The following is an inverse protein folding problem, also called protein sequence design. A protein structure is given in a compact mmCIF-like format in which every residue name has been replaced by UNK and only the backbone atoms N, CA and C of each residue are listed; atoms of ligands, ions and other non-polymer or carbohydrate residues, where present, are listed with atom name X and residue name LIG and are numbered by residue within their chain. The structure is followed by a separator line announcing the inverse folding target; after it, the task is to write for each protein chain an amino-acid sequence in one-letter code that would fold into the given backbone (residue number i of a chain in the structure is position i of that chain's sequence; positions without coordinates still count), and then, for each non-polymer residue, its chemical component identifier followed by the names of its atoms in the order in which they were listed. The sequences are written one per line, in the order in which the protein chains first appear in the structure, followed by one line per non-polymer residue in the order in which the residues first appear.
data_IF_594853072731
#
_entry.id   IF_594853072731
#
_cell.length_a   1.000
_cell.length_b   1.000
_cell.length_c   1.000
_cell.angle_alpha   90.00
_cell.angle_beta   90.00
_cell.angle_gamma   90.00
#
_symmetry.space_group_name_H-M   'P 1'
#
loop_
_entity.id
_entity.type
_entity.pdbx_description
1 polymer ?
#
# COMPACT_ATOMS: atom_id res chain seq x y z
N UNK A 1 -11.90 -4.63 10.31
CA UNK A 1 -11.72 -4.61 9.16
C UNK A 1 -11.36 -6.39 9.71
N UNK A 2 -12.31 -7.60 8.93
CA UNK A 2 -11.54 -9.08 9.30
C UNK A 2 -10.77 -9.66 7.96
N UNK A 3 -10.51 -10.29 7.69
CA UNK A 3 -9.33 -11.40 7.31
C UNK A 3 -9.93 -11.14 6.04
N UNK A 4 -11.28 -11.71 5.77
CA UNK A 4 -11.93 -11.74 4.14
C UNK A 4 -11.22 -10.45 3.67
N UNK A 5 -12.11 -9.43 4.11
CA UNK A 5 -11.99 -8.08 3.36
C UNK A 5 -10.75 -7.39 3.54
N UNK A 6 -9.54 -7.66 4.34
CA UNK A 6 -8.45 -7.60 3.90
C UNK A 6 -7.58 -8.25 2.55
N UNK A 7 -7.81 -9.27 2.59
CA UNK A 7 -7.70 -10.14 1.29
C UNK A 7 -8.50 -9.82 0.61
N UNK A 8 -9.72 -9.51 0.18
CA UNK A 8 -10.47 -9.11 -0.71
C UNK A 8 -9.52 -7.35 -1.36
N UNK A 9 -9.46 -6.68 -0.47
CA UNK A 9 -8.31 -5.60 -0.72
C UNK A 9 -6.71 -6.12 -1.93
N UNK A 10 -6.43 -6.99 -1.16
CA UNK A 10 -5.01 -7.47 -1.71
C UNK A 10 -5.24 -8.06 -3.05
N UNK A 11 -6.80 -8.68 -3.13
CA UNK A 11 -6.45 -9.54 -4.58
C UNK A 11 -7.20 -8.29 -5.35
N UNK A 12 -7.45 -7.33 -5.25
CA UNK A 12 -7.55 -5.95 -6.17
C UNK A 12 -6.30 -5.35 -6.65
N UNK A 13 -5.01 -5.75 -6.20
CA UNK A 13 -3.86 -5.40 -6.83
C UNK A 13 -3.55 -3.93 -6.49
N UNK A 14 -4.03 -3.23 -5.57
CA UNK A 14 -3.69 -1.98 -5.73
C UNK A 14 -3.32 -1.54 -4.00
N UNK A 15 -2.62 -0.68 -4.57
CA UNK A 15 -1.73 0.11 -3.31
C UNK A 15 -2.43 2.01 -2.80
N UNK A 16 -2.65 2.09 -1.95
CA UNK A 16 -2.44 3.52 -1.43
C UNK A 16 -1.10 4.31 -1.39
N UNK A 17 -0.95 5.42 -1.00
CA UNK A 17 0.38 6.25 -0.92
C UNK A 17 -0.39 7.36 0.16
N UNK A 18 0.03 7.65 0.68
CA UNK A 18 0.95 8.66 2.01
C UNK A 18 1.32 9.50 1.73
N UNK A 19 2.03 10.23 0.76
CA UNK A 19 3.58 11.03 1.01
C UNK A 19 3.63 11.96 2.49
N UNK A 20 2.68 12.49 3.24
CA UNK A 20 2.88 13.03 3.74
C UNK A 20 3.55 12.25 4.87
N UNK A 21 2.94 10.97 5.02
CA UNK A 21 3.26 10.24 6.37
C UNK A 21 4.39 9.42 6.09
N UNK A 22 4.70 9.10 4.61
CA UNK A 22 5.78 8.38 4.32
C UNK A 22 5.20 6.46 4.30
N UNK A 23 3.71 6.04 4.17
CA UNK A 23 3.00 5.19 4.37
C UNK A 23 2.89 4.37 3.36
N UNK A 24 2.91 3.08 2.76
CA UNK A 24 2.17 2.79 2.01
C UNK A 24 1.14 1.12 2.29
N UNK A 25 -0.16 1.60 2.06
CA UNK A 25 -1.06 1.01 2.34
C UNK A 25 -1.78 -0.18 1.49
N UNK A 26 -2.74 -1.45 1.38
CA UNK A 26 -3.10 -2.27 0.25
C UNK A 26 -4.81 -1.51 0.26
N UNK A 27 -5.23 -0.83 1.26
CA UNK A 27 -6.75 -0.58 1.58
C UNK A 27 -6.43 0.62 2.01
N UNK A 28 -8.10 1.29 1.56
CA UNK A 28 -7.98 2.98 2.02
C UNK A 28 -8.29 3.27 3.40
N UNK A 29 -8.94 2.31 4.00
CA UNK A 29 -9.17 2.73 5.11
C UNK A 29 -8.14 2.45 6.35
N UNK A 30 -8.52 3.18 7.31
CA UNK A 30 -7.36 2.90 8.78
C UNK A 30 -7.17 1.59 8.92
N UNK A 31 -6.47 1.37 10.05
CA UNK A 31 -6.29 0.02 11.09
C UNK A 31 -6.54 -1.34 9.80
N UNK A 32 -6.14 -0.76 8.97
CA UNK A 32 -5.27 -2.31 8.48
C UNK A 32 -3.73 -1.73 8.30
N UNK A 33 -3.31 -3.20 7.84
CA UNK A 33 -1.81 -2.94 7.35
C UNK A 33 -1.30 -1.77 6.81
N UNK A 34 -0.68 -0.98 7.24
CA UNK A 34 0.23 0.18 6.97
C UNK A 34 1.89 0.06 6.92
N UNK A 35 2.46 0.32 5.92
CA UNK A 35 3.95 -0.02 5.72
C UNK A 35 4.47 1.21 5.61
N UNK A 36 5.27 1.77 6.98
CA UNK A 36 5.84 2.61 7.43
C UNK A 36 7.39 2.82 6.43
N UNK A 37 7.80 4.22 6.07
CA UNK A 37 9.01 4.29 5.21
C UNK A 37 9.84 5.56 5.84
N UNK A 38 11.17 5.31 5.78
CA UNK A 38 11.92 6.00 6.76
C UNK A 38 12.18 7.50 6.11
N UNK A 39 12.01 7.19 4.33
CA UNK A 39 12.52 8.45 3.54
C UNK A 39 11.23 8.34 2.39
N UNK A 40 10.91 9.42 1.58
CA UNK A 40 10.25 9.24 0.62
C UNK A 40 11.35 8.34 -0.90
N UNK A 41 12.35 8.03 -0.97
CA UNK A 41 13.04 7.65 -1.93
C UNK A 41 12.64 6.15 -1.71
N UNK A 42 12.87 5.38 -0.45
CA UNK A 42 12.38 4.26 -0.17
C UNK A 42 10.71 4.34 0.12
N UNK A 43 9.52 4.67 0.29
CA UNK A 43 8.67 4.78 -0.05
C UNK A 43 8.27 4.74 -1.86
N UNK A 44 8.97 5.46 -2.42
CA UNK A 44 8.72 5.67 -3.73
C UNK A 44 9.21 3.77 -4.61
N UNK A 45 10.70 3.22 -4.14
CA UNK A 45 11.08 2.38 -4.41
C UNK A 45 10.52 1.06 -4.22
N UNK A 46 9.83 1.14 -2.90
CA UNK A 46 8.75 0.07 -2.72
C UNK A 46 7.72 0.06 -3.68
N UNK A 47 6.95 1.38 -4.06
CA UNK A 47 5.34 1.43 -5.13
C UNK A 47 6.20 1.00 -6.28
N UNK A 48 6.99 1.19 -6.58
CA UNK A 48 7.91 0.93 -8.05
C UNK A 48 7.82 -0.44 -8.40
N UNK A 49 8.21 -1.42 -7.07
CA UNK A 49 8.46 -3.17 -7.34
C UNK A 49 7.52 -3.60 -7.34
N UNK A 50 5.82 -2.88 -6.53
CA UNK A 50 4.97 -3.12 -6.81
C UNK A 50 4.08 -3.09 -7.78
N UNK A 51 4.33 -1.97 -8.60
CA UNK A 51 4.05 -1.75 -9.83
C UNK A 51 4.47 -2.96 -10.83
N UNK A 52 5.90 -3.14 -10.97
CA UNK A 52 6.28 -4.16 -11.74
C UNK A 52 5.37 -5.43 -11.11
N UNK A 53 4.89 -5.97 -10.00
CA UNK A 53 4.26 -6.96 -9.47
C UNK A 53 2.84 -6.48 -10.24
N UNK A 54 2.16 -6.02 -10.59
CA UNK A 54 1.02 -5.95 -10.93
C UNK A 54 0.01 -4.75 -10.43
N UNK A 55 0.40 -4.18 -9.49
CA UNK A 55 -0.17 -3.49 -8.68
C UNK A 55 -0.06 -1.92 -8.99
N UNK A 56 -1.04 -1.33 -8.35
CA UNK A 56 -1.76 -0.16 -9.32
C UNK A 56 -2.04 1.07 -7.95
N UNK A 57 -1.02 2.19 -8.61
CA UNK A 57 -0.91 3.08 -7.50
C UNK A 57 -2.33 3.75 -7.84
N UNK A 58 -3.25 3.97 -6.01
CA UNK A 58 -4.85 4.50 -6.13
C UNK A 58 -3.93 6.29 -5.73
#
# INVERSE_FOLDING_TARGET
MNEEQREHFKALCAVWIDHLEKIISFHPADGFEQLPFATHEAQMHFALEKCKDGYKIQ
#
